data_IF_123761116481
#
_entry.id   IF_123761116481
#
_cell.length_a   1.000
_cell.length_b   1.000
_cell.length_c   1.000
_cell.angle_alpha   90.00
_cell.angle_beta   90.00
_cell.angle_gamma   90.00
#
_symmetry.space_group_name_H-M   'P 1'
#
loop_
_entity.id
_entity.type
_entity.pdbx_description
1 polymer ?
#
# COMPACT_ATOMS: atom_id res chain seq x y z
N UNK A 1 1.90 4.45 -3.38
CA UNK A 1 1.57 5.07 -5.09
C UNK A 1 1.53 4.48 -6.55
N UNK A 2 0.89 4.95 -6.86
CA UNK A 2 0.65 4.36 -8.05
C UNK A 2 1.20 4.67 -9.63
N UNK A 3 1.17 3.96 -10.74
CA UNK A 3 2.06 3.86 -11.65
C UNK A 3 0.90 3.82 -13.10
N UNK A 4 1.45 4.33 -13.79
CA UNK A 4 0.59 4.27 -15.34
C UNK A 4 1.39 2.95 -15.87
N UNK A 5 0.81 2.54 -17.35
CA UNK A 5 1.19 1.99 -18.06
C UNK A 5 2.54 2.39 -18.65
N UNK A 6 2.48 3.65 -18.94
CA UNK A 6 4.17 3.96 -19.20
C UNK A 6 5.34 3.55 -17.90
N UNK A 7 5.08 3.65 -16.55
CA UNK A 7 5.77 3.39 -15.86
C UNK A 7 6.01 4.50 -14.81
N UNK A 8 5.27 5.77 -15.58
CA UNK A 8 5.71 6.71 -14.70
C UNK A 8 4.52 6.94 -13.47
N UNK A 9 4.94 7.54 -12.21
CA UNK A 9 4.34 7.84 -11.17
C UNK A 9 3.00 8.84 -11.93
N UNK A 10 1.88 8.31 -11.45
CA UNK A 10 0.91 9.13 -11.57
C UNK A 10 0.17 9.50 -10.70
N UNK A 11 0.73 8.53 -9.60
CA UNK A 11 0.00 9.55 -8.35
C UNK A 11 0.44 9.14 -6.91
N UNK A 12 1.16 9.84 -6.22
CA UNK A 12 1.29 9.62 -4.75
C UNK A 12 0.09 9.94 -3.60
N UNK A 13 0.24 8.47 -3.13
CA UNK A 13 -1.08 8.61 -1.86
C UNK A 13 -0.89 7.86 -0.79
N UNK A 14 -1.19 8.71 0.44
CA UNK A 14 -1.71 7.86 1.81
C UNK A 14 -2.39 6.79 2.35
N UNK A 15 -2.21 5.73 1.96
CA UNK A 15 -3.53 4.58 2.27
C UNK A 15 -3.55 4.37 3.71
N UNK A 16 -4.75 4.98 4.67
CA UNK A 16 -4.67 4.79 6.16
C UNK A 16 -5.56 3.71 6.34
N UNK A 17 -4.78 2.73 6.77
CA UNK A 17 -4.97 1.28 6.78
C UNK A 17 -5.65 1.55 8.53
N UNK A 18 -5.85 2.74 9.03
CA UNK A 18 -6.21 2.62 11.00
C UNK A 18 -5.68 1.95 11.85
N UNK A 19 -5.89 1.33 12.61
CA UNK A 19 -5.27 0.54 13.95
C UNK A 19 -5.59 -0.78 13.28
N UNK A 20 -4.35 -1.74 13.35
CA UNK A 20 -4.24 -2.75 12.84
C UNK A 20 -4.29 -4.18 14.05
N UNK A 21 -5.30 -4.19 15.01
CA UNK A 21 -5.35 -4.96 16.28
C UNK A 21 -4.37 -6.39 16.05
N UNK A 22 -3.64 -6.69 16.77
CA UNK A 22 -2.89 -7.61 16.78
C UNK A 22 -3.74 -9.22 16.85
N UNK A 23 -3.22 -9.90 15.64
CA UNK A 23 -4.04 -11.52 15.81
C UNK A 23 -5.38 -11.16 14.93
N UNK A 24 -5.58 -10.08 14.66
CA UNK A 24 -6.66 -9.93 14.13
C UNK A 24 -6.41 -9.64 11.71
N UNK A 25 -6.88 -10.31 10.95
CA UNK A 25 -7.05 -10.02 9.65
C UNK A 25 -8.01 -8.68 9.41
N UNK A 26 -7.05 -7.61 9.10
CA UNK A 26 -8.18 -6.45 8.58
C UNK A 26 -8.30 -5.86 6.94
N UNK A 27 -9.30 -6.05 6.84
CA UNK A 27 -10.11 -5.38 4.88
C UNK A 27 -10.37 -4.43 5.03
N UNK A 28 -9.65 -3.22 4.01
CA UNK A 28 -10.11 -2.07 4.08
C UNK A 28 -9.96 -1.55 2.69
N UNK A 29 -11.29 -1.19 2.26
CA UNK A 29 -11.31 -0.50 0.68
C UNK A 29 -10.92 0.60 0.84
N UNK A 30 -10.23 1.46 -0.31
CA UNK A 30 -9.87 2.61 -0.14
C UNK A 30 -10.42 3.03 -1.60
N UNK A 31 -10.64 3.78 -1.50
CA UNK A 31 -11.45 4.55 -2.86
C UNK A 31 -10.31 5.71 -3.72
N UNK A 32 -10.54 5.41 -4.67
CA UNK A 32 -9.17 6.34 -5.35
C UNK A 32 -9.91 7.15 -6.57
N UNK A 33 -10.45 7.87 -5.91
CA UNK A 33 -11.58 9.14 -6.64
C UNK A 33 -10.44 9.48 -7.75
N UNK A 34 -10.90 9.48 -8.91
CA UNK A 34 -10.13 10.34 -10.24
C UNK A 34 -9.30 9.41 -11.03
N UNK A 35 -9.25 7.77 -10.44
CA UNK A 35 -8.55 7.02 -11.25
C UNK A 35 -8.87 5.78 -11.78
N UNK A 36 -8.79 6.15 -13.56
CA UNK A 36 -9.15 4.96 -14.08
C UNK A 36 -8.40 3.61 -13.96
N UNK A 37 -9.20 2.37 -13.14
CA UNK A 37 -8.36 1.38 -13.14
C UNK A 37 -7.72 0.38 -13.99
N UNK A 38 -8.58 0.67 -14.95
CA UNK A 38 -7.82 0.35 -16.12
C UNK A 38 -6.04 0.70 -16.59
N UNK A 39 -5.55 2.06 -16.03
CA UNK A 39 -4.80 2.08 -17.17
C UNK A 39 -3.62 2.55 -15.14
N UNK A 40 -3.83 1.67 -14.37
CA UNK A 40 -2.91 1.32 -13.59
C UNK A 40 -1.90 0.19 -13.12
N UNK A 41 -0.97 0.25 -14.08
CA UNK A 41 0.25 -0.97 -14.00
C UNK A 41 0.39 -1.54 -12.59
N UNK A 42 0.84 -0.95 -11.72
CA UNK A 42 1.17 -1.15 -11.20
C UNK A 42 1.22 -0.06 -9.37
N UNK A 43 1.11 -0.78 -8.42
CA UNK A 43 0.99 -0.38 -6.83
C UNK A 43 1.94 -0.56 -6.01
N UNK A 44 3.03 0.70 -5.53
CA UNK A 44 3.93 0.33 -4.69
C UNK A 44 3.88 1.27 -3.14
N UNK A 45 4.17 0.14 -2.09
CA UNK A 45 4.11 1.08 -1.09
C UNK A 45 5.62 1.47 -0.67
N UNK A 46 5.75 2.42 -0.70
CA UNK A 46 7.42 3.00 -0.40
C UNK A 46 7.76 3.53 1.00
N UNK A 47 6.70 3.63 1.84
CA UNK A 47 7.11 3.76 2.97
C UNK A 47 5.24 3.65 3.77
N UNK A 48 6.09 3.11 5.33
CA UNK A 48 4.94 3.31 6.12
C UNK A 48 5.33 4.54 7.25
N UNK A 49 4.37 5.44 6.80
CA UNK A 49 3.94 6.77 7.90
C UNK A 49 4.01 6.71 9.21
N UNK A 50 3.10 5.47 9.57
CA UNK A 50 3.38 5.23 11.05
C UNK A 50 3.69 3.84 11.51
N UNK A 51 4.36 3.94 12.38
CA UNK A 51 4.76 2.06 13.11
C UNK A 51 5.34 2.38 14.54
N UNK A 52 4.52 2.14 15.00
CA UNK A 52 4.62 2.90 16.53
C UNK A 52 4.08 1.73 17.68
N UNK A 53 5.06 1.30 18.90
CA UNK A 53 4.81 0.51 19.71
C UNK A 53 6.34 0.21 20.68
N UNK A 54 5.71 -0.52 21.67
CA UNK A 54 6.81 -0.61 22.74
C UNK A 54 8.00 -1.70 22.14
N UNK A 55 8.87 -1.33 22.00
CA UNK A 55 9.97 -2.22 21.36
C UNK A 55 10.08 -2.20 19.77
N UNK A 56 9.01 -1.54 19.11
CA UNK A 56 9.21 -1.68 17.33
C UNK A 56 9.96 -0.64 17.05
N UNK A 57 10.94 -1.07 16.33
CA UNK A 57 11.73 -0.46 14.97
C UNK A 57 10.64 0.16 14.06
N UNK A 58 10.86 1.40 14.09
CA UNK A 58 10.51 2.03 12.82
C UNK A 58 10.16 1.80 11.71
N UNK A 59 11.39 1.15 11.12
CA UNK A 59 11.39 0.12 9.82
C UNK A 59 10.63 -0.99 10.06
N UNK A 60 10.10 -1.57 10.88
CA UNK A 60 9.97 -2.84 11.20
C UNK A 60 8.67 -3.10 10.53
N UNK A 61 7.55 -2.23 10.32
CA UNK A 61 6.61 -2.46 9.66
C UNK A 61 6.60 -2.80 7.71
N UNK A 62 7.48 -1.71 7.46
CA UNK A 62 8.04 -1.98 5.96
C UNK A 62 8.60 -3.32 5.55
N UNK A 63 9.54 -3.43 6.65
CA UNK A 63 10.34 -4.81 6.44
C UNK A 63 9.43 -6.16 6.50
N UNK A 64 8.54 -5.72 7.07
CA UNK A 64 7.74 -7.44 7.25
C UNK A 64 6.74 -7.55 6.41
N UNK A 65 6.08 -6.52 5.84
CA UNK A 65 5.65 -6.28 4.67
C UNK A 65 5.17 -6.99 3.40
N UNK A 66 4.33 -7.89 3.31
CA UNK A 66 3.99 -9.23 2.60
C UNK A 66 3.04 -8.49 1.47
N UNK A 67 3.31 -8.25 -0.10
CA UNK A 67 2.16 -7.59 -0.84
C UNK A 67 1.67 -8.76 -2.28
N UNK A 68 0.39 -8.90 -2.05
CA UNK A 68 0.24 -9.82 -2.95
C UNK A 68 -1.23 -9.01 -3.74
N UNK A 69 -1.70 -10.00 -4.95
CA UNK A 69 -2.65 -9.20 -5.88
C UNK A 69 -3.47 -10.53 -6.36
N UNK A 70 -4.89 -10.07 -6.18
CA UNK A 70 -5.65 -10.92 -6.99
C UNK A 70 -6.13 -10.42 -8.94
N UNK A 71 -5.57 -9.61 -8.80
CA UNK A 71 -5.35 -8.84 -10.43
C UNK A 71 -3.98 -9.12 -11.09
N UNK A 72 -4.18 -8.41 -12.23
CA UNK A 72 -2.96 -8.59 -13.06
C UNK A 72 -1.79 -7.33 -12.94
N UNK A 73 -2.29 -6.81 -11.72
CA UNK A 73 -1.69 -5.51 -11.98
C UNK A 73 -0.75 -5.77 -10.67
N UNK A 74 0.42 -5.32 -10.88
CA UNK A 74 1.67 -5.43 -9.90
C UNK A 74 1.57 -4.84 -8.49
N UNK A 75 1.61 -5.57 -7.75
CA UNK A 75 1.68 -5.12 -6.12
C UNK A 75 2.74 -5.53 -5.32
N UNK A 76 3.61 -4.17 -4.81
CA UNK A 76 4.90 -4.54 -3.93
C UNK A 76 5.94 -4.68 -4.96
N UNK A 77 7.19 -4.07 -4.25
CA UNK A 77 8.15 -3.92 -5.69
C UNK A 77 7.90 -3.85 -7.04
#
# INVERSE_FOLDING_TARGET
>A
MLFNEAGVVDRLTVLDFKDLPAGKTKVTRFDLSGTDCTKVSRVLINQATDCTGGGIDAAACLKALRTETRSGIAFGI
#
